data_IF_859299184709
#
_entry.id   IF_859299184709
#
_cell.length_a   1.000
_cell.length_b   1.000
_cell.length_c   1.000
_cell.angle_alpha   90.00
_cell.angle_beta   90.00
_cell.angle_gamma   90.00
#
_symmetry.space_group_name_H-M   'P 1'
#
loop_
_entity.id
_entity.type
_entity.pdbx_description
1 polymer ?
#
# COMPACT_ATOMS: atom_id res chain seq x y z
N UNK A 1 -28.40 -24.13 3.91
CA UNK A 1 -29.11 -23.37 4.74
C UNK A 1 -28.74 -23.69 6.24
N UNK A 2 -28.13 -23.05 6.61
CA UNK A 2 -27.80 -23.45 8.18
C UNK A 2 -28.08 -21.89 8.96
N UNK A 3 -28.78 -22.08 10.12
CA UNK A 3 -28.85 -20.68 11.00
C UNK A 3 -28.33 -20.12 12.33
N UNK A 4 -27.37 -19.00 12.31
CA UNK A 4 -27.18 -18.49 13.16
C UNK A 4 -25.98 -19.04 14.32
N UNK A 5 -24.76 -18.35 13.93
CA UNK A 5 -23.96 -17.90 14.64
C UNK A 5 -24.44 -16.70 15.29
N UNK A 6 -23.89 -16.27 16.49
CA UNK A 6 -24.05 -14.98 17.21
C UNK A 6 -22.70 -14.14 16.95
N UNK A 7 -23.03 -12.84 16.48
CA UNK A 7 -22.57 -11.65 16.18
C UNK A 7 -21.84 -11.38 17.67
N UNK A 8 -20.79 -12.16 18.40
CA UNK A 8 -20.27 -11.33 19.30
C UNK A 8 -18.87 -11.21 19.07
N UNK A 9 -17.84 -11.17 18.02
CA UNK A 9 -16.74 -11.20 17.55
C UNK A 9 -16.69 -9.61 16.98
N UNK A 10 -17.21 -8.94 16.56
CA UNK A 10 -17.72 -7.93 15.94
C UNK A 10 -16.56 -6.53 15.84
N UNK A 11 -16.56 -5.85 17.29
CA UNK A 11 -16.11 -5.07 17.83
C UNK A 11 -14.92 -4.59 18.66
N UNK A 12 -14.16 -5.60 19.12
CA UNK A 12 -13.19 -5.19 20.20
C UNK A 12 -11.61 -5.57 19.51
N UNK A 13 -11.72 -6.09 18.07
CA UNK A 13 -10.01 -6.37 17.74
C UNK A 13 -10.13 -4.46 16.90
N UNK A 14 -11.06 -4.35 16.51
CA UNK A 14 -11.34 -3.03 15.65
C UNK A 14 -10.97 -2.01 16.42
N UNK A 15 -11.93 -1.69 17.41
CA UNK A 15 -11.40 -0.61 18.70
C UNK A 15 -9.76 -0.53 19.22
N UNK A 16 -9.31 -2.04 19.13
CA UNK A 16 -8.11 -1.84 19.55
C UNK A 16 -6.93 -0.84 19.26
N UNK A 17 -7.26 -1.14 17.36
CA UNK A 17 -6.58 -0.53 16.92
C UNK A 17 -6.47 1.03 16.61
N UNK A 18 -7.44 1.17 17.50
CA UNK A 18 -7.79 2.69 17.40
C UNK A 18 -7.49 3.66 18.94
N UNK A 19 -6.28 2.95 19.97
CA UNK A 19 -5.93 3.18 20.95
C UNK A 19 -4.13 4.32 20.71
N UNK A 20 -4.65 5.94 20.71
CA UNK A 20 -4.02 6.60 21.50
C UNK A 20 -2.53 6.15 20.57
N UNK A 21 -2.01 7.47 19.87
CA UNK A 21 -0.63 8.04 19.59
C UNK A 21 -0.57 8.95 20.53
N UNK A 22 -0.65 9.42 21.73
CA UNK A 22 0.17 10.65 21.96
C UNK A 22 1.32 10.68 22.07
N UNK A 23 2.03 10.66 21.12
CA UNK A 23 3.32 11.00 21.37
C UNK A 23 3.49 12.28 22.12
N UNK A 24 4.15 12.88 22.90
CA UNK A 24 4.92 14.20 23.36
C UNK A 24 6.09 14.52 22.74
N UNK A 25 5.50 15.62 22.00
CA UNK A 25 6.46 16.61 21.64
C UNK A 25 7.01 17.38 21.79
N UNK A 26 7.10 17.24 23.17
CA UNK A 26 8.31 17.96 24.54
C UNK A 26 9.75 17.32 24.55
N UNK A 27 10.58 17.28 23.57
CA UNK A 27 11.79 17.57 23.38
C UNK A 27 12.59 16.98 22.31
N UNK A 28 12.46 17.89 21.20
CA UNK A 28 13.36 18.26 20.22
C UNK A 28 14.19 19.80 20.15
N UNK A 29 15.28 19.96 21.18
CA UNK A 29 15.80 21.07 21.15
C UNK A 29 16.69 20.70 19.72
N UNK A 30 16.14 21.65 18.79
CA UNK A 30 17.65 21.93 17.92
C UNK A 30 17.72 23.50 17.46
N UNK A 31 18.90 23.73 17.46
CA UNK A 31 19.35 25.24 17.57
C UNK A 31 18.91 25.97 15.68
N UNK A 32 18.22 26.68 16.34
CA UNK A 32 18.48 27.59 14.52
C UNK A 32 19.21 28.30 14.49
N UNK A 33 20.03 28.31 13.54
CA UNK A 33 20.93 30.14 12.99
C UNK A 33 19.90 30.42 12.03
N UNK A 34 19.06 31.17 12.22
CA UNK A 34 18.81 32.27 11.67
C UNK A 34 19.57 33.11 10.25
N UNK A 35 19.55 33.21 9.32
CA UNK A 35 20.11 34.39 8.81
C UNK A 35 18.82 34.86 7.94
N UNK A 36 18.43 36.14 8.45
CA UNK A 36 17.71 36.93 7.21
C UNK A 36 17.98 37.77 6.22
N UNK A 37 17.82 37.84 5.43
CA UNK A 37 17.95 38.79 4.29
C UNK A 37 18.31 40.09 4.43
N UNK A 38 19.09 41.08 4.36
CA UNK A 38 18.96 42.76 3.54
C UNK A 38 19.56 43.98 4.36
N UNK A 39 20.45 44.81 2.93
CA UNK A 39 20.72 46.21 3.70
C UNK A 39 22.01 46.21 4.45
N UNK A 40 22.72 47.16 3.36
CA UNK A 40 23.87 48.14 3.43
C UNK A 40 24.40 48.59 4.98
N UNK A 41 25.74 48.83 5.82
CA UNK A 41 26.29 49.83 5.84
C UNK A 41 27.59 49.49 6.56
N UNK A 42 28.50 50.51 5.97
CA UNK A 42 30.13 50.67 6.03
C UNK A 42 31.17 50.71 6.83
N UNK A 43 31.49 49.74 7.46
CA UNK A 43 32.96 50.32 8.34
C UNK A 43 34.10 48.87 8.97
N UNK A 44 35.21 49.00 8.62
CA UNK A 44 35.77 48.31 8.60
C UNK A 44 36.36 47.99 9.87
N UNK A 45 37.06 46.57 10.64
CA UNK A 45 37.84 46.24 11.29
C UNK A 45 38.74 45.27 10.67
N UNK A 46 40.02 44.83 10.96
CA UNK A 46 40.31 43.60 10.94
C UNK A 46 40.30 42.29 12.19
N UNK A 47 40.44 41.49 11.51
CA UNK A 47 41.18 40.30 12.37
C UNK A 47 41.33 38.44 11.97
N UNK A 48 42.46 37.82 11.50
CA UNK A 48 42.52 36.08 11.35
C UNK A 48 41.78 35.79 12.57
N UNK A 49 41.37 34.30 12.18
CA UNK A 49 41.48 33.38 12.12
C UNK A 49 40.89 32.43 11.47
N UNK A 50 41.23 30.84 10.85
CA UNK A 50 41.61 30.52 10.40
C UNK A 50 40.50 28.84 10.44
N UNK A 51 39.60 28.84 9.99
CA UNK A 51 38.89 26.99 9.96
C UNK A 51 38.55 26.66 8.53
N UNK A 52 38.78 26.05 8.09
CA UNK A 52 38.86 24.83 6.73
C UNK A 52 37.54 24.03 7.54
N UNK A 53 36.34 23.99 6.66
CA UNK A 53 35.56 22.65 6.73
C UNK A 53 35.65 22.80 5.28
N UNK A 54 35.41 21.53 4.64
CA UNK A 54 34.86 20.71 3.55
C UNK A 54 33.27 20.50 3.58
N UNK A 55 32.52 21.08 2.77
CA UNK A 55 31.30 20.98 2.71
C UNK A 55 31.21 21.05 0.78
N UNK A 56 31.87 20.35 0.50
CA UNK A 56 31.53 20.20 -1.42
C UNK A 56 30.27 19.41 -1.82
N UNK A 57 29.24 18.69 -0.92
CA UNK A 57 28.72 17.92 -2.20
C UNK A 57 27.31 18.30 -1.72
N UNK A 58 26.86 19.39 -1.01
CA UNK A 58 25.25 19.82 -1.54
C UNK A 58 25.21 21.29 -2.50
N UNK A 59 26.10 21.65 -2.56
CA UNK A 59 26.28 22.56 -3.71
C UNK A 59 26.61 21.96 -5.28
N UNK A 60 27.10 21.08 -5.72
CA UNK A 60 26.76 19.98 -6.54
C UNK A 60 25.80 19.57 -6.95
N UNK A 61 24.55 19.04 -6.61
CA UNK A 61 23.12 18.80 -6.53
C UNK A 61 22.70 19.74 -7.17
N UNK A 62 22.73 21.30 -6.31
CA UNK A 62 22.01 22.35 -6.77
C UNK A 62 22.22 22.78 -7.98
N UNK A 63 24.16 22.80 -8.43
CA UNK A 63 23.86 23.24 -9.84
C UNK A 63 23.69 22.29 -10.57
N UNK A 64 23.29 20.73 -10.29
CA UNK A 64 22.72 19.46 -11.29
C UNK A 64 21.16 20.12 -11.74
N UNK A 65 20.18 20.48 -10.39
CA UNK A 65 19.15 20.99 -11.32
C UNK A 65 18.92 21.92 -12.04
N UNK A 66 19.86 23.34 -11.08
CA UNK A 66 19.47 24.68 -11.82
C UNK A 66 20.08 24.21 -13.38
N UNK A 67 20.99 23.55 -13.55
CA UNK A 67 22.04 23.28 -15.34
C UNK A 67 20.91 22.35 -16.15
N UNK A 68 20.51 21.60 -15.28
CA UNK A 68 19.24 20.85 -16.27
C UNK A 68 18.53 21.40 -16.74
N UNK A 69 17.39 22.08 -15.72
CA UNK A 69 16.61 23.33 -15.87
C UNK A 69 17.03 24.40 -17.10
N UNK A 70 18.07 24.45 -17.28
CA UNK A 70 19.00 25.65 -18.09
C UNK A 70 18.95 24.63 -19.60
N UNK A 71 19.51 24.07 -19.70
CA UNK A 71 19.52 23.19 -20.62
C UNK A 71 18.38 22.47 -21.51
N UNK A 72 17.53 22.32 -20.60
CA UNK A 72 15.61 22.02 -20.84
C UNK A 72 15.64 22.68 -21.48
N UNK A 73 15.37 24.22 -20.60
CA UNK A 73 15.09 25.47 -21.98
C UNK A 73 15.51 26.12 -22.87
N UNK A 74 16.64 25.61 -22.70
CA UNK A 74 17.57 25.93 -24.09
C UNK A 74 17.33 24.73 -24.73
N UNK A 75 17.03 23.74 -24.90
CA UNK A 75 16.48 22.78 -25.70
C UNK A 75 14.92 23.16 -26.13
N UNK A 76 14.47 23.48 -25.25
CA UNK A 76 12.68 23.91 -25.77
C UNK A 76 12.84 25.26 -26.74
N UNK A 77 13.79 25.59 -26.40
CA UNK A 77 14.36 27.06 -27.33
C UNK A 77 14.98 26.67 -28.91
N UNK A 78 15.64 25.41 -28.57
CA UNK A 78 15.90 25.16 -30.38
C UNK A 78 14.64 24.44 -31.09
N UNK A 79 14.04 23.60 -30.53
CA UNK A 79 12.79 22.91 -30.70
C UNK A 79 12.14 23.88 -31.16
N UNK A 80 11.67 25.34 -30.71
CA UNK A 80 10.79 26.51 -31.04
C UNK A 80 11.29 27.15 -32.48
N UNK A 81 12.90 26.99 -32.67
CA UNK A 81 13.44 28.33 -33.51
C UNK A 81 13.43 27.80 -34.77
N UNK A 82 13.47 26.74 -34.90
CA UNK A 82 13.23 25.75 -36.43
C UNK A 82 11.57 26.38 -37.04
N UNK A 83 12.08 28.03 -37.77
CA UNK A 83 11.16 28.49 -38.49
C UNK A 83 11.65 28.36 -40.02
N UNK A 84 11.03 26.46 -40.44
CA UNK A 84 10.84 26.11 -41.68
C UNK A 84 9.01 26.44 -41.92
N UNK A 85 8.62 26.85 -43.11
CA UNK A 85 7.48 26.48 -43.82
C UNK A 85 7.02 25.46 -43.45
N UNK A 86 6.07 25.37 -42.30
CA UNK A 86 5.49 23.65 -42.10
C UNK A 86 3.95 23.68 -43.32
N UNK A 87 4.23 22.91 -43.97
CA UNK A 87 2.58 22.37 -44.56
C UNK A 87 1.39 22.32 -43.65
N UNK A 88 0.39 22.40 -44.25
CA UNK A 88 -1.18 22.24 -43.35
C UNK A 88 -1.01 20.66 -42.95
N UNK A 89 0.17 20.15 -42.92
CA UNK A 89 -0.16 18.56 -42.20
C UNK A 89 1.02 18.67 -40.80
N UNK A 90 2.05 19.58 -41.03
CA UNK A 90 3.11 19.46 -39.94
C UNK A 90 2.42 20.71 -39.17
N UNK A 91 1.55 21.50 -39.36
CA UNK A 91 1.01 22.52 -38.24
C UNK A 91 0.25 21.64 -37.50
N UNK A 92 -0.78 20.77 -38.15
CA UNK A 92 -1.75 20.16 -37.42
C UNK A 92 -0.80 19.50 -36.67
N UNK A 93 -0.02 18.24 -36.93
CA UNK A 93 1.06 17.55 -35.92
C UNK A 93 1.11 18.76 -34.60
N UNK A 94 2.37 18.98 -35.04
CA UNK A 94 2.74 20.31 -34.26
C UNK A 94 1.40 21.01 -33.39
N UNK A 95 0.35 21.60 -33.39
CA UNK A 95 -0.42 22.02 -32.74
C UNK A 95 -0.62 20.58 -31.48
N UNK A 96 -1.19 19.53 -32.17
CA UNK A 96 -1.59 18.28 -31.33
C UNK A 96 -0.43 18.08 -30.43
N UNK A 97 0.75 18.11 -30.62
CA UNK A 97 2.19 17.74 -29.83
C UNK A 97 1.93 18.86 -28.82
N UNK A 98 1.70 20.20 -28.87
CA UNK A 98 1.77 21.22 -28.46
C UNK A 98 0.48 21.00 -27.32
N UNK A 99 -0.71 20.75 -27.74
CA UNK A 99 -2.19 20.18 -26.97
C UNK A 99 -1.37 19.57 -25.95
N UNK A 100 -1.03 18.44 -26.47
CA UNK A 100 -0.58 17.38 -25.34
C UNK A 100 0.44 17.31 -24.57
N UNK A 101 1.15 18.05 -24.68
CA UNK A 101 2.61 18.73 -23.97
C UNK A 101 1.56 19.45 -23.13
N UNK A 102 1.10 20.24 -22.91
CA UNK A 102 0.25 21.34 -22.80
C UNK A 102 -0.24 20.70 -21.43
N UNK A 103 -1.36 19.99 -22.10
CA UNK A 103 -1.86 19.17 -20.92
C UNK A 103 -1.72 18.17 -20.21
N UNK A 104 -0.06 17.63 -20.45
CA UNK A 104 0.70 16.70 -19.62
C UNK A 104 1.85 17.94 -18.73
N UNK A 105 1.94 18.56 -19.20
CA UNK A 105 2.64 20.09 -18.07
C UNK A 105 1.41 20.26 -16.94
N UNK A 106 -0.09 20.48 -17.53
CA UNK A 106 -0.81 20.73 -16.26
C UNK A 106 -0.99 19.58 -15.20
N UNK A 107 -0.91 18.59 -15.41
CA UNK A 107 -1.10 17.16 -14.66
C UNK A 107 -0.21 17.18 -14.32
N UNK A 108 1.39 17.46 -14.54
CA UNK A 108 2.47 17.46 -13.74
C UNK A 108 2.15 18.08 -12.31
N UNK A 109 1.93 19.73 -13.29
CA UNK A 109 1.67 20.43 -11.99
C UNK A 109 0.90 20.55 -10.59
N UNK A 110 -0.05 19.32 -11.01
CA UNK A 110 -1.22 19.17 -9.88
C UNK A 110 -0.78 17.99 -9.12
N UNK A 111 -0.09 17.04 -9.11
CA UNK A 111 0.87 16.29 -7.90
C UNK A 111 1.74 17.03 -7.92
N UNK A 112 2.68 17.91 -7.88
CA UNK A 112 4.15 18.46 -7.81
C UNK A 112 3.52 19.42 -6.84
N UNK A 113 2.46 20.29 -7.18
CA UNK A 113 1.51 21.55 -6.18
C UNK A 113 1.13 20.97 -5.08
N UNK A 114 0.36 19.21 -5.52
CA UNK A 114 -0.40 18.54 -4.12
C UNK A 114 0.75 18.31 -2.82
N UNK A 115 1.74 17.27 -3.44
CA UNK A 115 2.77 17.39 -2.52
C UNK A 115 3.60 18.36 -1.88
N UNK A 116 3.70 19.71 -2.58
CA UNK A 116 4.28 20.52 -2.06
C UNK A 116 3.04 21.80 -0.73
N UNK A 117 1.85 21.13 -0.89
CA UNK A 117 1.11 21.53 -0.38
C UNK A 117 0.81 20.82 0.87
N UNK A 118 1.14 19.54 0.91
CA UNK A 118 0.63 18.51 1.82
C UNK A 118 1.70 18.40 3.20
N UNK A 119 1.28 18.26 4.29
CA UNK A 119 1.85 18.28 5.51
C UNK A 119 2.84 16.79 5.66
N UNK A 120 2.42 16.01 4.40
CA UNK A 120 3.50 14.53 4.58
C UNK A 120 4.84 15.53 3.35
N UNK A 121 4.87 16.23 2.43
CA UNK A 121 5.80 16.55 1.70
C UNK A 121 7.08 16.56 2.04
N UNK A 122 7.71 16.08 2.67
CA UNK A 122 9.03 15.83 3.19
C UNK A 122 9.10 14.07 2.86
N UNK A 123 8.20 13.09 3.10
CA UNK A 123 8.02 11.74 2.47
C UNK A 123 7.86 11.93 1.06
N UNK A 124 7.18 12.85 0.41
CA UNK A 124 6.63 12.31 -0.91
C UNK A 124 7.64 13.37 -1.77
N UNK A 125 8.24 14.24 -0.95
CA UNK A 125 9.13 15.30 -2.28
C UNK A 125 10.50 13.86 -2.86
N UNK A 126 11.07 13.08 -1.98
CA UNK A 126 11.60 12.35 -2.80
C UNK A 126 11.25 11.06 -3.61
N UNK A 127 9.77 11.11 -3.90
CA UNK A 127 9.43 10.04 -4.70
C UNK A 127 8.87 10.71 -6.32
N UNK A 128 9.28 9.59 -6.95
CA UNK A 128 8.90 10.45 -8.62
C UNK A 128 7.18 9.62 -8.76
N UNK A 129 6.12 10.53 -9.26
CA UNK A 129 5.26 9.50 -9.67
C UNK A 129 4.73 10.07 -10.71
N UNK A 130 3.74 8.84 -11.29
CA UNK A 130 3.49 9.17 -12.61
C UNK A 130 1.51 8.22 -12.60
N UNK A 131 1.42 9.27 -13.72
CA UNK A 131 -0.67 9.24 -13.86
C UNK A 131 -0.41 7.71 -14.54
N UNK A 132 -1.34 7.06 -13.94
CA UNK A 132 -1.64 5.55 -14.33
C UNK A 132 -1.54 5.23 -15.81
N UNK A 133 -0.96 4.48 -16.55
CA UNK A 133 -1.17 4.57 -18.00
C UNK A 133 -1.37 3.00 -18.20
N UNK A 134 -1.41 2.81 -19.81
CA UNK A 134 -1.81 1.73 -20.81
C UNK A 134 -1.16 0.36 -20.01
N UNK A 135 0.76 0.88 -18.93
CA UNK A 135 1.72 -0.17 -19.10
C UNK A 135 1.04 -1.12 -17.41
N UNK A 136 0.67 -0.26 -16.90
CA UNK A 136 0.06 -0.49 -15.57
C UNK A 136 -1.42 -0.60 -15.74
N UNK A 137 -2.13 -0.64 -16.65
CA UNK A 137 -3.52 -1.35 -16.44
C UNK A 137 -3.62 -3.04 -16.97
N UNK A 138 -2.38 -3.07 -18.18
CA UNK A 138 -1.95 -4.36 -18.99
C UNK A 138 -1.96 -5.21 -17.18
N UNK A 139 -1.04 -4.71 -16.46
CA UNK A 139 -0.28 -5.47 -14.64
C UNK A 139 -1.36 -5.73 -14.57
N UNK A 140 -2.47 -4.69 -13.59
CA UNK A 140 -3.62 -4.93 -13.14
C UNK A 140 -4.33 -5.76 -13.61
N UNK A 141 -4.61 -6.30 -14.82
CA UNK A 141 -5.60 -7.08 -15.79
C UNK A 141 -5.13 -8.06 -16.25
N UNK A 142 -3.80 -8.55 -15.99
CA UNK A 142 -3.40 -10.18 -16.55
C UNK A 142 -3.69 -11.44 -15.46
N UNK A 143 -4.22 -12.79 -16.01
CA UNK A 143 -4.65 -13.22 -15.14
C UNK A 143 -3.66 -14.06 -14.44
N UNK A 144 -4.01 -13.68 -12.87
CA UNK A 144 -3.43 -14.49 -12.14
C UNK A 144 -3.24 -16.26 -11.78
N UNK A 145 -4.52 -16.68 -12.41
CA UNK A 145 -4.26 -18.35 -12.58
C UNK A 145 -2.96 -18.64 -13.26
N UNK A 146 -2.90 -18.13 -14.64
CA UNK A 146 -2.02 -18.48 -15.29
C UNK A 146 -0.47 -17.51 -15.00
N UNK A 147 -0.52 -16.39 -14.13
CA UNK A 147 0.79 -15.93 -13.77
C UNK A 147 0.56 -15.48 -12.32
N UNK A 148 0.69 -16.59 -11.82
CA UNK A 148 0.45 -16.94 -9.79
C UNK A 148 1.44 -15.64 -9.15
N UNK A 149 2.54 -15.01 -9.89
CA UNK A 149 3.54 -13.92 -9.11
C UNK A 149 2.71 -12.54 -9.60
N UNK A 150 1.75 -12.15 -10.36
CA UNK A 150 1.46 -11.24 -10.79
C UNK A 150 0.44 -10.42 -9.28
N UNK A 151 -0.07 -11.46 -8.87
CA UNK A 151 -0.86 -10.58 -7.61
C UNK A 151 -0.31 -9.88 -6.24
N UNK A 152 1.11 -10.58 -6.63
CA UNK A 152 2.09 -9.36 -5.39
C UNK A 152 2.67 -8.54 -6.40
N UNK A 153 2.89 -8.61 -8.22
CA UNK A 153 3.35 -7.23 -8.52
C UNK A 153 2.10 -6.38 -8.41
N UNK A 154 0.78 -7.11 -8.13
CA UNK A 154 -0.19 -5.47 -8.15
C UNK A 154 -0.36 -4.68 -7.12
N UNK A 155 -0.21 -5.95 -5.78
CA UNK A 155 -0.08 -5.55 -4.70
C UNK A 155 1.04 -4.43 -4.26
N UNK A 156 2.32 -4.82 -4.53
CA UNK A 156 3.43 -3.36 -4.98
C UNK A 156 3.15 -2.49 -5.59
N UNK A 157 2.52 -2.72 -6.96
CA UNK A 157 2.48 -1.12 -7.91
C UNK A 157 1.12 -0.49 -6.73
N UNK A 158 0.37 -0.78 -6.21
CA UNK A 158 -0.95 -0.09 -5.50
C UNK A 158 -0.51 0.74 -4.37
N UNK A 159 0.62 -0.02 -3.64
CA UNK A 159 1.14 0.57 -2.62
C UNK A 159 2.07 1.60 -2.40
N UNK A 160 1.87 2.85 -1.64
CA UNK A 160 2.83 4.02 -2.16
C UNK A 160 1.56 4.38 -3.05
N UNK A 161 0.88 4.44 -3.68
CA UNK A 161 0.15 5.05 -4.82
C UNK A 161 -0.62 6.27 -4.01
N UNK A 162 -0.76 7.49 -4.80
CA UNK A 162 -1.78 8.98 -4.33
C UNK A 162 -3.00 8.20 -5.97
N UNK A 163 -3.89 8.72 -5.08
CA UNK A 163 -5.57 8.32 -5.44
C UNK A 163 -5.55 10.10 -4.98
N UNK A 164 -5.94 11.19 -6.25
CA UNK A 164 -6.63 12.08 -6.30
C UNK A 164 -7.67 11.93 -6.60
N UNK A 165 -8.99 12.82 -6.21
CA UNK A 165 -9.94 13.05 -6.70
C UNK A 165 -10.24 14.55 -7.61
N UNK A 166 -10.25 14.48 -8.65
CA UNK A 166 -10.24 15.87 -9.59
C UNK A 166 -11.26 16.73 -9.68
N UNK A 167 -12.60 16.19 -9.07
CA UNK A 167 -13.42 17.21 -8.88
C UNK A 167 -13.75 18.12 -7.35
N UNK A 168 -12.66 17.47 -6.45
CA UNK A 168 -12.84 18.59 -5.08
C UNK A 168 -11.58 18.61 -4.77
N UNK A 169 -10.28 18.27 -5.40
CA UNK A 169 -8.77 18.40 -4.93
C UNK A 169 -8.74 17.62 -4.07
N UNK A 170 -8.81 16.60 -3.54
CA UNK A 170 -8.40 15.81 -2.00
C UNK A 170 -8.00 14.83 -3.00
N UNK A 171 -6.97 14.13 -1.93
CA UNK A 171 -5.95 13.44 -2.03
C UNK A 171 -5.55 12.32 -1.07
N UNK A 172 -5.22 11.19 -1.12
CA UNK A 172 -5.06 9.94 -0.21
C UNK A 172 -3.93 9.14 -0.73
N UNK A 173 -2.95 9.09 0.17
CA UNK A 173 -1.43 8.19 0.29
C UNK A 173 -2.18 6.51 0.66
N UNK A 174 -1.57 6.06 -0.16
CA UNK A 174 -2.43 4.07 -0.11
C UNK A 174 -1.06 3.49 0.73
N UNK A 175 -1.15 3.42 1.81
CA UNK A 175 -0.41 2.85 2.83
C UNK A 175 -0.50 1.05 2.69
N UNK A 176 -1.26 0.92 2.84
CA UNK A 176 -1.16 -0.75 3.02
C UNK A 176 -2.66 -1.17 2.16
N UNK A 177 -2.61 -2.28 1.20
CA UNK A 177 -3.29 -2.98 -0.09
C UNK A 177 -3.20 -4.28 0.08
N UNK A 178 -4.46 -4.77 0.23
CA UNK A 178 -4.41 -6.26 0.12
C UNK A 178 -5.11 -7.21 -1.61
N UNK A 179 -4.73 -7.67 -2.55
CA UNK A 179 -5.03 -8.13 -3.27
C UNK A 179 -6.26 -9.22 -2.74
N UNK A 180 -7.17 -9.38 -3.37
CA UNK A 180 -8.12 -10.07 -3.63
C UNK A 180 -8.40 -10.48 -5.22
N UNK A 181 -9.04 -11.44 -5.66
CA UNK A 181 -9.47 -11.33 -7.13
C UNK A 181 -10.00 -12.41 -7.39
N UNK A 182 -10.45 -12.11 -8.54
CA UNK A 182 -12.20 -12.41 -9.47
C UNK A 182 -13.35 -13.12 -9.27
N UNK A 183 -12.60 -14.87 -9.00
CA UNK A 183 -13.05 -16.14 -9.51
C UNK A 183 -12.58 -16.58 -8.34
N UNK A 184 -13.47 -18.02 -8.47
CA UNK A 184 -13.11 -19.00 -6.96
C UNK A 184 -12.16 -19.71 -7.23
N UNK A 185 -12.20 -20.27 -8.61
CA UNK A 185 -10.91 -21.12 -8.56
C UNK A 185 -9.17 -20.40 -7.94
N UNK A 186 -9.33 -19.19 -8.22
CA UNK A 186 -8.33 -18.31 -8.10
C UNK A 186 -7.83 -17.91 -6.50
N UNK A 187 -9.29 -17.15 -6.23
CA UNK A 187 -9.28 -17.16 -4.74
C UNK A 187 -10.66 -17.66 -3.91
N UNK A 188 -10.44 -18.30 -2.92
CA UNK A 188 -11.63 -18.42 -1.84
C UNK A 188 -12.26 -17.37 -1.43
N UNK A 189 -11.52 -16.40 -1.26
CA UNK A 189 -11.63 -15.07 -0.79
C UNK A 189 -11.95 -13.53 -1.66
N UNK A 190 -12.20 -14.62 -2.93
CA UNK A 190 -12.54 -13.19 -4.06
C UNK A 190 -13.58 -12.48 -3.44
N UNK A 191 -13.46 -10.94 -3.51
CA UNK A 191 -14.99 -10.36 -3.74
C UNK A 191 -15.77 -10.53 -4.54
N UNK A 192 -17.14 -11.27 -3.90
CA UNK A 192 -18.18 -11.48 -5.09
C UNK A 192 -19.10 -10.36 -5.44
N UNK A 193 -19.06 -9.86 -6.36
CA UNK A 193 -20.14 -8.84 -7.04
C UNK A 193 -21.60 -8.62 -6.37
N UNK A 194 -21.57 -7.92 -5.29
CA UNK A 194 -23.04 -7.88 -4.69
C UNK A 194 -23.73 -7.50 -6.45
N UNK A 195 -25.06 -8.27 -5.91
CA UNK A 195 -26.12 -8.14 -6.75
C UNK A 195 -27.24 -6.93 -7.03
N UNK A 196 -27.14 -5.44 -6.19
CA UNK A 196 -27.30 -4.50 -6.27
C UNK A 196 -27.20 -3.46 -6.40
N UNK A 197 -25.88 -3.18 -7.00
CA UNK A 197 -25.39 -1.84 -7.84
C UNK A 197 -24.28 -2.21 -8.94
N UNK A 198 -24.99 -2.20 -10.31
CA UNK A 198 -23.62 -2.99 -10.96
C UNK A 198 -24.31 -0.99 -11.88
N UNK A 199 -24.32 -0.45 -11.07
CA UNK A 199 -23.84 1.05 -11.73
C UNK A 199 -22.73 1.46 -11.95
N UNK A 200 -22.04 0.93 -11.00
CA UNK A 200 -20.30 0.77 -11.21
C UNK A 200 -19.77 1.00 -12.87
N UNK A 201 -20.30 -0.10 -13.54
CA UNK A 201 -20.18 -0.70 -15.05
C UNK A 201 -20.79 0.06 -15.86
N UNK A 202 -21.92 0.80 -15.23
CA UNK A 202 -22.47 1.76 -16.74
C UNK A 202 -21.73 3.14 -16.65
N UNK A 203 -21.10 3.33 -15.58
CA UNK A 203 -20.32 4.61 -15.85
C UNK A 203 -19.22 4.33 -16.50
N UNK A 204 -18.29 5.26 -17.27
CA UNK A 204 -17.08 4.86 -17.88
C UNK A 204 -16.02 5.69 -16.92
N UNK A 205 -15.28 4.78 -17.10
CA UNK A 205 -14.12 4.99 -16.32
C UNK A 205 -12.89 5.77 -16.45
N UNK A 206 -12.19 6.72 -15.94
CA UNK A 206 -11.29 7.30 -16.41
C UNK A 206 -10.21 6.25 -17.06
N UNK A 207 -10.06 5.21 -16.70
CA UNK A 207 -8.84 4.38 -16.85
C UNK A 207 -9.65 3.23 -17.04
N UNK A 208 -9.36 2.42 -18.44
CA UNK A 208 -10.33 1.11 -18.75
C UNK A 208 -9.40 0.11 -17.94
N UNK A 209 -10.96 -0.66 -17.86
CA UNK A 209 -10.73 -2.22 -17.05
C UNK A 209 -10.65 -1.82 -15.78
N UNK A 210 -10.70 -0.62 -14.94
CA UNK A 210 -9.92 -0.13 -13.03
C UNK A 210 -10.99 0.87 -13.23
N UNK A 211 -11.77 0.29 -11.59
CA UNK A 211 -12.65 1.10 -11.00
C UNK A 211 -12.75 1.17 -9.73
N UNK A 212 -11.67 2.47 -9.68
CA UNK A 212 -12.23 3.13 -8.33
C UNK A 212 -13.00 3.17 -7.31
N UNK A 213 -13.42 2.59 -6.38
CA UNK A 213 -14.91 2.77 -5.60
C UNK A 213 -14.59 2.39 -4.47
N UNK A 214 -15.65 3.06 -3.54
CA UNK A 214 -16.78 2.86 -2.02
C UNK A 214 -17.27 1.60 -2.18
N UNK A 215 -16.83 0.34 -1.66
CA UNK A 215 -17.69 -0.38 -1.26
C UNK A 215 -18.45 -0.42 0.04
N UNK A 216 -19.84 -0.14 0.76
CA UNK A 216 -20.64 -0.71 1.81
C UNK A 216 -20.24 -1.45 2.20
N UNK A 217 -19.91 -2.07 2.97
CA UNK A 217 -20.09 -2.76 3.98
C UNK A 217 -20.76 -2.95 5.34
N UNK A 218 -21.19 -4.65 6.07
CA UNK A 218 -21.57 -4.25 7.37
C UNK A 218 -20.80 -3.50 8.44
N UNK A 219 -19.50 -3.96 8.09
CA UNK A 219 -18.32 -3.59 8.72
C UNK A 219 -17.64 -1.91 8.41
N UNK A 220 -18.58 -1.31 7.47
CA UNK A 220 -18.36 0.15 6.82
C UNK A 220 -18.06 0.08 5.63
N UNK A 221 -17.64 1.35 5.26
CA UNK A 221 -16.93 1.71 3.82
C UNK A 221 -15.81 1.29 3.72
N UNK A 222 -15.73 0.45 2.59
CA UNK A 222 -14.28 -0.14 1.97
C UNK A 222 -13.74 0.35 0.94
N UNK A 223 -12.64 0.72 0.57
CA UNK A 223 -12.23 1.15 -0.22
C UNK A 223 -11.22 0.40 -1.14
N UNK A 224 -11.87 0.25 -2.26
CA UNK A 224 -11.40 -0.75 -2.98
C UNK A 224 -11.13 -0.21 -5.00
N UNK A 225 -10.00 -1.11 -5.41
CA UNK A 225 -9.46 -0.92 -6.76
C UNK A 225 -10.11 -2.19 -7.52
N UNK A 226 -10.78 -1.97 -7.86
CA UNK A 226 -11.83 -3.07 -8.72
C UNK A 226 -10.91 -3.06 -9.98
N UNK A 227 -10.00 -4.75 -11.02
CA UNK A 227 -9.84 -4.73 -11.91
C UNK A 227 -11.18 -5.69 -12.46
N UNK A 228 -10.57 -6.24 -14.04
CA UNK A 228 -11.49 -7.58 -14.40
C UNK A 228 -10.87 -8.74 -13.64
N UNK A 229 -9.84 -8.79 -13.31
CA UNK A 229 -9.72 -10.19 -12.91
C UNK A 229 -9.18 -10.15 -11.43
N UNK A 230 -8.80 -9.25 -10.61
CA UNK A 230 -8.55 -8.93 -8.99
C UNK A 230 -9.34 -7.91 -8.45
N UNK A 231 -9.26 -7.62 -6.92
CA UNK A 231 -10.01 -6.67 -6.18
C UNK A 231 -8.61 -6.16 -5.10
N UNK A 232 -8.22 -4.98 -5.45
CA UNK A 232 -7.57 -4.37 -4.45
C UNK A 232 -7.88 -3.60 -3.26
N UNK A 233 -8.20 -4.24 -1.98
CA UNK A 233 -8.63 -3.55 -0.87
C UNK A 233 -7.65 -2.62 -0.03
N UNK A 234 -8.08 -1.91 -0.20
CA UNK A 234 -7.17 -0.64 0.75
C UNK A 234 -7.06 -0.41 2.03
N UNK A 235 -6.40 -0.97 3.14
CA UNK A 235 -6.89 -1.28 4.40
C UNK A 235 -5.76 -0.28 5.51
N UNK A 236 -5.09 0.92 4.84
CA UNK A 236 -4.24 2.18 5.28
C UNK A 236 -3.99 2.60 4.36
N UNK A 237 -4.63 4.51 4.79
CA UNK A 237 -4.47 5.35 3.79
C UNK A 237 -3.98 6.45 5.02
N UNK A 238 -3.21 7.80 4.21
CA UNK A 238 -3.28 9.16 4.62
C UNK A 238 -3.64 9.99 3.79
N UNK A 239 -4.25 10.70 4.35
CA UNK A 239 -4.83 11.98 3.63
C UNK A 239 -3.25 13.24 3.77
N UNK A 240 -3.54 13.51 1.96
CA UNK A 240 -2.82 14.45 1.87
C UNK A 240 -2.65 16.08 1.68
N UNK A 241 -3.96 16.48 1.75
CA UNK A 241 -4.89 17.55 1.85
C UNK A 241 -4.96 18.36 2.87
N UNK A 242 -4.88 17.44 4.27
CA UNK A 242 -5.26 17.33 5.53
C UNK A 242 -4.42 16.77 6.51
N UNK A 243 -3.99 17.81 7.69
CA UNK A 243 -2.89 16.86 8.53
C UNK A 243 -4.57 15.83 9.58
N UNK A 244 -4.13 15.37 9.17
CA UNK A 244 -5.25 13.82 9.63
C UNK A 244 -4.03 12.56 10.12
N UNK A 245 -4.44 12.14 11.72
CA UNK A 245 -3.54 10.73 11.42
C UNK A 245 -4.15 9.69 10.41
N UNK A 246 -3.22 8.90 10.14
CA UNK A 246 -3.33 7.71 9.03
C UNK A 246 -4.57 6.73 9.38
N UNK A 247 -5.57 6.84 8.44
CA UNK A 247 -6.75 6.02 8.37
C UNK A 247 -6.97 4.71 8.28
N UNK A 248 -7.28 3.84 9.17
CA UNK A 248 -6.95 2.42 8.67
C UNK A 248 -8.61 1.42 9.15
N UNK A 249 -8.51 0.46 7.83
CA UNK A 249 -9.79 0.07 7.94
C UNK A 249 -10.65 -0.03 7.18
N UNK A 250 -11.85 0.32 7.25
CA UNK A 250 -13.13 0.59 6.95
C UNK A 250 -13.81 1.89 7.91
N UNK A 251 -12.68 2.74 7.62
CA UNK A 251 -12.85 4.25 8.72
C UNK A 251 -13.80 5.42 7.35
N UNK A 252 -14.50 5.74 8.34
CA UNK A 252 -14.58 7.34 7.38
C UNK A 252 -13.68 8.43 7.18
N UNK A 253 -12.74 7.88 6.21
CA UNK A 253 -12.12 9.08 5.37
C UNK A 253 -13.00 10.03 4.32
N UNK A 254 -12.34 10.78 4.16
CA UNK A 254 -14.09 11.86 3.68
C UNK A 254 -13.72 11.74 2.54
N UNK A 255 -12.49 11.15 1.60
CA UNK A 255 -12.09 11.49 0.13
C UNK A 255 -13.30 10.26 -0.40
N UNK A 256 -13.97 10.97 -1.51
CA UNK A 256 -15.31 10.65 -2.02
C UNK A 256 -14.39 10.09 -3.69
N UNK A 257 -14.09 8.62 -3.61
CA UNK A 257 -13.55 7.50 -4.68
C UNK A 257 -14.80 7.26 -6.09
N UNK A 258 -14.31 8.13 -6.76
CA UNK A 258 -15.40 7.45 -7.90
C UNK A 258 -14.71 7.25 -9.37
N UNK A 259 -14.99 6.49 -9.85
CA UNK A 259 -14.09 6.02 -11.43
C UNK A 259 -14.23 6.54 -12.37
N UNK A 260 -14.89 7.93 -12.25
CA UNK A 260 -14.93 9.23 -13.32
C UNK A 260 -13.83 10.10 -12.89
N UNK A 261 -13.86 10.10 -11.63
CA UNK A 261 -13.10 11.55 -11.04
C UNK A 261 -11.93 11.04 -10.29
N UNK A 262 -11.67 10.28 -10.17
CA UNK A 262 -10.49 9.15 -9.17
C UNK A 262 -9.10 9.01 -10.75
N UNK A 263 -7.90 10.13 -10.18
CA UNK A 263 -6.88 10.45 -10.93
C UNK A 263 -5.94 9.01 -9.84
N UNK A 264 -4.95 8.27 -10.66
CA UNK A 264 -4.33 7.21 -9.63
C UNK A 264 -2.74 7.68 -10.53
N UNK A 265 -2.08 8.06 -9.42
CA UNK A 265 -0.54 8.25 -9.63
C UNK A 265 0.33 6.81 -9.01
N UNK A 266 0.93 6.65 -9.51
CA UNK A 266 2.34 5.23 -9.67
C UNK A 266 3.76 5.54 -8.85
N UNK A 267 4.06 5.12 -7.68
CA UNK A 267 4.92 5.53 -6.96
C UNK A 267 6.04 4.68 -8.00
N UNK A 268 7.02 5.78 -8.76
CA UNK A 268 8.19 4.67 -9.50
C UNK A 268 8.79 4.05 -9.18
N UNK A 269 9.42 3.95 -7.69
CA UNK A 269 10.13 2.66 -6.91
C UNK A 269 9.45 1.67 -7.04
N UNK A 270 7.73 1.65 -6.64
CA UNK A 270 6.82 0.63 -6.41
C UNK A 270 6.76 0.16 -7.63
N UNK A 271 6.55 0.83 -8.92
CA UNK A 271 6.35 0.27 -10.45
C UNK A 271 7.67 -0.44 -10.78
N UNK A 272 9.14 0.13 -10.58
CA UNK A 272 10.44 -0.70 -11.03
C UNK A 272 10.53 -2.07 -9.89
N UNK A 273 10.30 -1.88 -8.60
CA UNK A 273 10.19 -3.14 -7.68
C UNK A 273 8.79 -4.03 -8.40
N UNK A 274 7.72 -3.73 -8.63
CA UNK A 274 6.72 -4.93 -9.29
C UNK A 274 6.87 -5.14 -10.45
N UNK A 275 7.94 -4.54 -11.51
CA UNK A 275 8.33 -5.18 -13.13
C UNK A 275 9.23 -6.05 -12.70
N UNK A 276 10.24 -6.27 -11.66
CA UNK A 276 10.88 -6.93 -11.27
C UNK A 276 9.73 -8.81 -10.66
N UNK A 277 9.40 -8.15 -9.96
CA UNK A 277 8.62 -9.24 -9.65
C UNK A 277 7.70 -10.05 -10.58
N UNK A 278 7.31 -9.35 -10.97
CA UNK A 278 6.21 -9.64 -12.69
C UNK A 278 7.19 -10.57 -13.61
N UNK A 279 8.36 -10.45 -13.79
CA UNK A 279 9.47 -10.97 -14.18
C UNK A 279 9.87 -12.03 -13.87
N UNK A 280 9.39 -12.67 -12.70
CA UNK A 280 10.62 -13.44 -12.05
C UNK A 280 8.65 -14.58 -11.29
N UNK A 281 8.55 -15.62 -12.39
CA UNK A 281 7.69 -16.70 -12.12
C UNK A 281 7.83 -17.59 -10.83
N UNK A 282 9.10 -17.45 -10.28
CA UNK A 282 9.33 -18.11 -8.61
C UNK A 282 8.97 -17.37 -7.87
N UNK A 283 8.95 -16.01 -7.97
CA UNK A 283 8.31 -15.20 -6.70
C UNK A 283 7.32 -15.73 -5.75
N UNK A 284 6.88 -15.90 -4.99
CA UNK A 284 5.97 -16.31 -3.91
C UNK A 284 5.89 -15.49 -2.63
N UNK A 285 6.36 -14.09 -2.64
CA UNK A 285 6.22 -12.62 -1.86
C UNK A 285 6.78 -11.70 -2.33
N UNK A 286 6.37 -10.42 -1.82
CA UNK A 286 6.66 -9.26 -2.08
C UNK A 286 7.89 -8.92 -1.71
N UNK A 287 7.65 -9.05 -0.21
CA UNK A 287 9.17 -9.02 0.41
C UNK A 287 10.09 -10.00 0.62
N UNK A 288 11.29 -9.94 0.67
CA UNK A 288 12.26 -11.23 1.42
C UNK A 288 11.68 -11.86 3.08
N UNK A 289 11.82 -10.05 3.84
CA UNK A 289 11.03 -10.20 4.88
C UNK A 289 9.85 -10.00 5.04
N UNK A 290 9.71 -9.89 6.56
CA UNK A 290 8.78 -9.86 7.23
C UNK A 290 7.53 -10.86 6.88
N UNK A 291 7.76 -11.63 5.99
CA UNK A 291 6.74 -12.81 5.02
C UNK A 291 5.29 -12.74 5.59
N UNK A 292 5.12 -13.33 7.42
CA UNK A 292 3.96 -13.03 7.74
C UNK A 292 3.11 -11.81 7.63
N UNK A 293 3.47 -10.45 7.94
CA UNK A 293 2.98 -8.94 7.93
C UNK A 293 2.15 -9.27 6.58
N UNK A 294 2.66 -9.81 4.89
CA UNK A 294 1.79 -9.60 3.92
C UNK A 294 1.29 -10.30 4.08
N UNK A 295 0.90 -11.45 4.56
CA UNK A 295 -0.40 -12.25 5.01
C UNK A 295 -1.48 -11.00 5.22
N UNK A 296 -2.67 -11.53 4.29
CA UNK A 296 -3.62 -10.60 4.44
C UNK A 296 -4.77 -10.89 5.35
N UNK A 297 -5.93 -9.50 5.75
CA UNK A 297 -6.76 -9.55 6.99
C UNK A 297 -7.54 -10.44 6.69
N UNK A 298 -7.52 -11.76 7.00
CA UNK A 298 -9.07 -12.53 6.86
C UNK A 298 -9.28 -13.28 8.07
N UNK A 299 -10.78 -13.31 7.64
CA UNK A 299 -11.70 -13.65 9.29
C UNK A 299 -12.48 -15.40 8.92
N UNK A 300 -12.18 -15.64 8.12
CA UNK A 300 -12.53 -17.34 7.69
C UNK A 300 -11.24 -18.19 6.46
N UNK A 301 -12.17 -19.12 5.98
CA UNK A 301 -11.52 -20.07 5.39
C UNK A 301 -10.04 -20.46 5.81
N UNK A 302 -9.37 -20.65 7.21
CA UNK A 302 -8.21 -20.94 7.13
C UNK A 302 -7.98 -22.41 6.63
N UNK A 303 -8.64 -23.45 6.22
CA UNK A 303 -7.90 -24.51 5.88
C UNK A 303 -7.80 -24.35 4.49
N UNK A 304 -8.25 -23.27 4.04
CA UNK A 304 -7.75 -23.14 2.48
C UNK A 304 -6.33 -22.57 2.11
N UNK A 305 -5.44 -22.98 1.12
CA UNK A 305 -4.48 -22.11 0.73
C UNK A 305 -4.30 -21.18 0.29
N UNK A 306 -4.94 -20.72 -0.11
CA UNK A 306 -5.22 -19.33 -0.79
C UNK A 306 -5.28 -17.77 0.38
N UNK A 307 -5.44 -18.40 1.81
CA UNK A 307 -5.51 -17.99 2.97
C UNK A 307 -4.21 -17.31 3.12
N UNK A 308 -3.03 -17.69 3.12
CA UNK A 308 -1.80 -18.05 3.34
C UNK A 308 -0.92 -17.26 2.20
N UNK A 309 -1.61 -16.39 0.56
CA UNK A 309 -1.08 -16.15 -0.43
C UNK A 309 -0.48 -14.25 0.84
N UNK A 310 0.47 -14.24 0.12
CA UNK A 310 1.89 -13.48 0.84
C UNK A 310 1.19 -12.06 -0.14
N UNK A 311 0.06 -11.47 -0.08
CA UNK A 311 -0.27 -10.59 -1.48
C UNK A 311 -0.89 -8.97 -0.95
N UNK A 312 -0.82 -8.89 0.68
CA UNK A 312 -0.69 -7.75 0.78
C UNK A 312 0.77 -7.12 1.48
N UNK A 313 0.12 -5.56 0.56
CA UNK A 313 1.61 -4.81 0.32
C UNK A 313 1.89 -3.68 1.51
N UNK A 314 2.48 -2.63 1.54
CA UNK A 314 3.06 -1.37 2.12
C UNK A 314 3.66 -0.60 1.27
N UNK A 315 3.38 0.72 1.33
CA UNK A 315 4.06 1.74 0.94
C UNK A 315 4.98 1.62 1.77
N UNK A 316 6.56 2.52 1.37
CA UNK A 316 7.51 2.82 2.09
C UNK A 316 7.56 3.26 3.21
N UNK A 317 6.41 4.31 3.44
CA UNK A 317 6.32 4.89 4.80
C UNK A 317 6.00 4.45 5.88
N UNK A 318 5.19 2.88 5.05
CA UNK A 318 5.00 1.97 6.07
C UNK A 318 5.61 0.75 6.22
N UNK A 319 6.61 0.23 5.90
CA UNK A 319 7.31 -0.97 5.59
C UNK A 319 8.13 -1.04 6.84
N UNK A 320 8.07 -0.72 7.98
CA UNK A 320 8.56 -0.52 9.53
C UNK A 320 7.13 -0.92 9.78
N UNK A 321 7.40 -2.36 10.31
CA UNK A 321 6.11 -3.54 11.17
C UNK A 321 5.52 -2.68 12.13
N UNK A 322 5.51 -1.98 13.03
CA UNK A 322 4.79 -0.87 13.72
C UNK A 322 4.40 -0.23 12.94
N UNK A 323 4.26 0.24 12.07
CA UNK A 323 3.01 1.47 11.18
C UNK A 323 2.61 0.61 9.99
N UNK A 324 2.37 -0.45 10.28
CA UNK A 324 1.88 -1.63 9.99
C UNK A 324 0.26 -2.34 10.32
N UNK A 325 -1.19 -2.16 9.66
CA UNK A 325 -1.89 -2.47 10.39
C UNK A 325 -1.62 -4.21 10.80
N UNK A 326 -2.49 -4.12 11.55
CA UNK A 326 -2.22 -6.19 12.56
C UNK A 326 -3.09 -6.61 11.98
N UNK A 327 -2.68 -7.86 11.67
CA UNK A 327 -3.37 -8.66 11.14
C UNK A 327 -3.70 -10.16 12.07
N UNK A 328 -4.43 -10.94 12.08
CA UNK A 328 -4.54 -12.56 12.84
C UNK A 328 -3.35 -12.56 13.05
N UNK A 329 -2.56 -13.04 11.93
CA UNK A 329 -1.11 -13.39 11.78
C UNK A 329 -0.53 -12.71 12.58
N UNK A 330 -0.26 -11.53 12.66
CA UNK A 330 0.70 -10.83 13.75
C UNK A 330 0.17 -10.02 14.61
N UNK A 331 -1.19 -10.01 15.20
CA UNK A 331 -1.57 -9.45 16.10
C UNK A 331 -0.75 -10.01 17.51
N UNK A 332 0.06 -10.95 17.60
CA UNK A 332 0.64 -11.74 19.31
C UNK A 332 2.48 -10.83 18.91
N UNK A 333 2.55 -10.68 17.58
CA UNK A 333 3.90 -9.32 17.96
C UNK A 333 3.80 -8.50 18.48
N UNK A 334 2.36 -7.67 18.94
CA UNK A 334 2.12 -6.20 19.62
C UNK A 334 2.79 -6.24 20.77
N UNK A 335 3.69 -5.87 20.86
CA UNK A 335 4.39 -5.60 22.59
C UNK A 335 3.52 -4.36 22.90
N UNK A 336 2.26 -4.59 23.21
CA UNK A 336 1.38 -4.40 24.52
C UNK A 336 2.37 -3.83 25.69
N UNK A 337 3.28 -2.35 25.94
CA UNK A 337 3.60 -2.72 27.43
C UNK A 337 2.60 -3.33 28.53
N UNK A 338 2.80 -3.92 29.50
CA UNK A 338 2.74 -4.21 30.69
C UNK A 338 1.45 -5.27 31.09
N UNK A 339 1.87 -6.71 30.84
CA UNK A 339 1.17 -7.51 31.54
C UNK A 339 2.38 -8.81 31.52
N UNK A 340 2.49 -9.22 32.87
CA UNK A 340 2.84 -10.51 33.07
C UNK A 340 2.59 -11.53 32.15
N UNK A 341 3.63 -12.22 31.91
CA UNK A 341 3.28 -13.59 30.78
C UNK A 341 1.95 -14.51 31.59
N UNK A 342 1.49 -14.60 32.43
CA UNK A 342 0.24 -15.17 32.76
C UNK A 342 -0.45 -14.74 32.74
N UNK A 343 -0.85 -13.83 31.60
CA UNK A 343 -1.99 -13.35 31.45
C UNK A 343 -2.03 -13.28 30.01
N UNK A 344 -1.97 -14.30 28.62
CA UNK A 344 -1.88 -14.19 27.68
C UNK A 344 -3.31 -14.44 27.09
N UNK A 345 -4.05 -12.88 26.47
CA UNK A 345 -5.07 -12.72 26.29
C UNK A 345 -5.76 -14.36 25.07
N UNK A 346 -6.66 -14.91 25.15
CA UNK A 346 -6.84 -15.40 24.00
C UNK A 346 -7.09 -15.67 22.59
N UNK A 347 -6.98 -13.85 22.31
CA UNK A 347 -6.60 -13.23 20.80
C UNK A 347 -4.91 -13.03 20.38
N UNK A 348 -4.23 -13.09 21.57
CA UNK A 348 -2.99 -13.31 21.72
C UNK A 348 -2.08 -15.24 20.87
N UNK A 349 -2.87 -15.81 21.54
CA UNK A 349 -2.62 -17.51 21.84
C UNK A 349 -3.14 -17.88 20.30
N UNK A 350 -4.53 -17.28 19.90
CA UNK A 350 -5.01 -17.73 18.72
C UNK A 350 -4.25 -16.90 17.66
N UNK A 351 -3.47 -15.60 17.79
CA UNK A 351 -2.78 -14.71 16.37
C UNK A 351 -1.16 -16.36 16.35
N UNK A 352 -0.44 -16.31 17.28
CA UNK A 352 0.33 -17.18 17.40
C UNK A 352 0.03 -18.54 16.62
N UNK A 353 -0.65 -18.87 16.80
CA UNK A 353 -1.46 -20.73 16.43
C UNK A 353 -1.55 -20.28 14.82
N UNK A 354 -2.62 -19.16 14.54
CA UNK A 354 -2.53 -18.40 12.89
C UNK A 354 -1.18 -18.60 12.58
N UNK A 355 -0.03 -17.36 13.02
CA UNK A 355 0.98 -17.65 12.78
C UNK A 355 1.80 -18.48 12.33
N UNK A 356 1.89 -19.55 13.32
CA UNK A 356 2.85 -20.46 13.31
C UNK A 356 2.01 -21.86 12.23
N UNK A 357 0.72 -21.78 12.12
CA UNK A 357 -0.32 -22.57 10.78
C UNK A 357 0.77 -21.80 9.22
N UNK A 358 0.22 -20.28 9.49
CA UNK A 358 1.06 -19.95 8.00
C UNK A 358 2.59 -19.97 8.00
N UNK A 359 3.44 -19.90 8.78
CA UNK A 359 4.81 -20.51 8.77
C UNK A 359 4.89 -21.73 8.11
N UNK A 360 4.23 -22.87 8.64
CA UNK A 360 4.16 -24.12 7.86
C UNK A 360 3.65 -24.34 7.41
N UNK A 361 3.15 -24.53 6.76
CA UNK A 361 2.34 -24.42 5.55
C UNK A 361 3.13 -23.78 4.18
N UNK A 362 4.01 -22.83 4.57
CA UNK A 362 5.12 -21.98 3.61
C UNK A 362 6.48 -22.80 3.34
N UNK A 363 6.78 -23.26 4.69
CA UNK A 363 8.48 -23.43 4.48
C UNK A 363 8.25 -25.40 4.50
N UNK A 364 8.76 -25.56 2.93
CA UNK A 364 8.55 -27.27 2.57
C UNK A 364 9.05 -28.26 3.26
N UNK A 365 9.89 -27.82 4.11
CA UNK A 365 10.41 -28.77 5.42
C UNK A 365 9.84 -28.81 6.88
N UNK A 366 9.21 -28.32 7.52
CA UNK A 366 8.78 -28.42 8.68
C UNK A 366 7.36 -29.50 8.89
N UNK A 367 7.68 -30.52 9.07
CA UNK A 367 6.67 -31.37 9.78
C UNK A 367 6.07 -30.80 10.90
N UNK A 368 4.70 -30.20 10.68
CA UNK A 368 4.18 -30.08 11.90
C UNK A 368 3.54 -30.29 13.08
N UNK A 369 5.18 -30.61 13.80
CA UNK A 369 5.40 -32.01 14.78
C UNK A 369 4.45 -31.89 16.00
N UNK A 370 3.56 -33.31 16.27
CA UNK A 370 2.39 -33.26 17.04
C UNK A 370 2.66 -33.03 18.17
N UNK A 371 4.02 -32.28 18.88
CA UNK A 371 4.42 -31.43 20.22
C UNK A 371 3.78 -30.20 19.99
N UNK A 372 4.14 -29.36 18.96
CA UNK A 372 3.50 -28.04 18.67
C UNK A 372 2.15 -28.15 18.78
N UNK A 373 1.44 -28.76 18.19
CA UNK A 373 -0.07 -28.75 18.23
C UNK A 373 -0.27 -29.67 19.58
N UNK A 374 0.35 -30.46 20.36
CA UNK A 374 -0.16 -30.79 21.39
C UNK A 374 -0.09 -29.49 22.09
N UNK A 375 1.46 -28.61 22.47
CA UNK A 375 1.48 -27.37 23.21
C UNK A 375 0.60 -26.67 23.32
N UNK A 376 -0.37 -26.48 21.53
CA UNK A 376 -1.42 -25.32 21.43
C UNK A 376 -2.48 -26.28 21.98
N UNK A 377 -2.80 -27.74 22.02
CA UNK A 377 -3.90 -28.25 22.40
C UNK A 377 -4.48 -28.18 23.94
N UNK A 378 -2.82 -27.91 24.60
CA UNK A 378 -2.64 -27.83 26.16
C UNK A 378 -3.22 -27.04 26.81
N UNK A 379 -2.68 -25.76 25.85
CA UNK A 379 -2.85 -24.11 26.54
C UNK A 379 -4.80 -23.88 26.11
N UNK A 380 -5.08 -24.44 24.40
CA UNK A 380 -6.44 -24.20 24.37
C UNK A 380 -7.02 -25.53 25.49
N UNK A 381 -6.98 -26.27 25.88
CA UNK A 381 -7.70 -27.09 26.90
C UNK A 381 -7.87 -26.21 28.23
N UNK A 382 -6.18 -25.52 28.62
CA UNK A 382 -6.67 -24.93 29.88
C UNK A 382 -7.67 -23.80 29.99
N UNK A 383 -8.03 -23.07 28.38
CA UNK A 383 -8.28 -22.04 28.55
C UNK A 383 -9.83 -22.27 28.79
N UNK A 384 -10.34 -23.19 28.88
CA UNK A 384 -11.95 -24.22 29.17
C UNK A 384 -12.99 -22.79 27.96
N UNK A 385 -13.07 -22.42 27.07
CA UNK A 385 -13.24 -21.00 26.09
C UNK A 385 -13.06 -21.74 24.87
N UNK A 386 -14.52 -22.00 23.89
CA UNK A 386 -14.82 -22.17 23.08
C UNK A 386 -14.84 -23.91 22.12
N UNK A 387 -15.53 -24.26 21.77
CA UNK A 387 -16.14 -25.59 20.66
C UNK A 387 -15.78 -24.81 19.55
N UNK A 388 -15.53 -24.12 18.98
CA UNK A 388 -14.74 -22.97 17.74
C UNK A 388 -13.66 -23.24 17.38
N UNK A 389 -13.15 -22.83 18.71
CA UNK A 389 -11.73 -22.85 18.28
C UNK A 389 -11.13 -23.98 18.10
N UNK A 390 -11.69 -24.93 19.16
CA UNK A 390 -11.24 -26.78 18.35
C UNK A 390 -11.86 -27.03 17.05
N UNK A 391 -12.93 -26.88 16.69
CA UNK A 391 -13.52 -27.10 15.27
C UNK A 391 -12.55 -25.98 14.18
N UNK A 392 -12.61 -25.10 14.29
CA UNK A 392 -11.19 -24.23 13.40
C UNK A 392 -9.99 -25.16 13.30
N UNK A 393 -9.34 -25.40 14.66
CA UNK A 393 -8.37 -26.20 14.72
C UNK A 393 -8.68 -27.66 14.16
N UNK A 394 -9.60 -28.47 13.99
CA UNK A 394 -9.40 -29.91 13.72
C UNK A 394 -9.60 -29.57 11.65
N UNK A 395 -10.58 -28.97 11.64
CA UNK A 395 -10.49 -28.58 10.04
C UNK A 395 -9.39 -27.90 9.40
N UNK A 396 -8.69 -27.17 10.26
CA UNK A 396 -7.00 -26.35 9.52
C UNK A 396 -6.22 -27.69 9.82
N UNK A 397 -6.38 -28.86 10.56
CA UNK A 397 -5.57 -30.00 10.72
C UNK A 397 -5.64 -30.55 9.71
N UNK A 398 -6.62 -31.36 9.57
CA UNK A 398 -7.09 -31.79 8.53
C UNK A 398 -6.54 -31.44 7.20
N UNK A 399 -6.71 -30.46 6.70
CA UNK A 399 -6.53 -30.15 5.47
C UNK A 399 -4.75 -29.89 5.57
N UNK A 400 -4.01 -29.35 6.43
CA UNK A 400 -2.39 -29.21 6.24
C UNK A 400 -2.25 -30.52 6.16
N UNK A 401 -2.93 -31.66 6.92
CA UNK A 401 -2.62 -33.18 6.33
C UNK A 401 -2.76 -33.34 5.33
N UNK A 402 -4.01 -33.08 4.84
CA UNK A 402 -4.41 -33.71 3.40
C UNK A 402 -3.33 -33.04 2.30
N UNK A 403 -2.79 -31.81 2.66
CA UNK A 403 -1.95 -30.61 1.28
C UNK A 403 -0.64 -31.47 1.52
N UNK A 404 0.18 -32.03 3.32
CA UNK A 404 1.61 -32.61 3.31
C UNK A 404 1.36 -34.06 2.04
N UNK A 405 0.16 -34.45 2.03
CA UNK A 405 0.00 -35.98 1.31
C UNK A 405 -0.12 -36.01 0.09
N UNK A 406 -0.85 -34.55 -0.10
CA UNK A 406 -0.42 -34.12 -1.96
C UNK A 406 0.95 -33.47 -2.52
N UNK A 407 1.17 -33.07 -1.77
CA UNK A 407 2.75 -32.44 -1.86
C UNK A 407 3.76 -33.42 -1.72
N UNK A 408 3.88 -34.43 -1.16
CA UNK A 408 4.78 -36.03 -1.86
C UNK A 408 4.01 -36.34 -3.49
N UNK A 409 3.39 -35.97 -4.05
CA UNK A 409 2.95 -36.87 -4.66
C UNK A 409 3.04 -35.79 -6.47
N UNK A 410 3.82 -34.59 -6.02
CA UNK A 410 4.18 -33.59 -7.19
C UNK A 410 5.40 -33.31 -7.03
#
# INVERSE_FOLDING_TARGET
>A
MLPGLPRSFDNKVTDVSQLNLKADESKMVVCYTTSTTNAEETAGCSVDETEKNDNTEQDEQRVDIVECKKRSKEAYKTILVCEVPLDDLDRKLHHRIRMRLADSCAELNKVASLIYKSPHRRLLASREYFELDDTVELLLNKDWLHEPQVKFARAQVLAGTVLMNVSNGEAILVNTVEMYGGTKPADIHRELPFSSNMSIFTTKPTYANIWPHIRSTGDGSKRVIVTQTCTALITSIVCLDQSEEPKMGPSSCHFATSPQHTKIFIDQVSWTKAKKIESNASTRSIELFSLIAQARQLRSQFHHPTTYYLCRAFSDATLFSHLQPYTVFIYCDHEGSTKSMDNENAFMIASRLFQRIAYSIRLPKHILTRIVLLCCMTNAKIMGKSRNCLRIFCICLATTWKWQSSATAF
#
